data_IF_386638609613
#
_entry.id   IF_386638609613
#
_cell.length_a   1.000
_cell.length_b   1.000
_cell.length_c   1.000
_cell.angle_alpha   90.00
_cell.angle_beta   90.00
_cell.angle_gamma   90.00
#
_symmetry.space_group_name_H-M   'P 1'
#
loop_
_entity.id
_entity.type
_entity.pdbx_description
1 polymer ?
#
# COMPACT_ATOMS: atom_id res chain seq x y z
N UNK A 1 -4.35 -6.94 5.65
CA UNK A 1 -5.68 -6.34 4.61
C UNK A 1 -4.59 -4.92 5.04
N UNK A 2 -4.99 -4.08 3.79
CA UNK A 2 -4.23 -2.76 3.86
C UNK A 2 -5.29 -1.72 3.97
N UNK A 3 -4.25 -0.38 4.58
CA UNK A 3 -5.97 0.38 4.53
C UNK A 3 -4.85 1.71 4.39
N UNK A 4 -5.50 2.44 3.38
CA UNK A 4 -4.76 3.56 3.45
C UNK A 4 -5.30 4.60 3.96
N UNK A 5 -4.35 5.41 4.82
CA UNK A 5 -4.49 6.88 5.47
C UNK A 5 -3.98 7.70 5.01
N UNK A 6 -4.99 8.92 4.41
CA UNK A 6 -4.64 9.85 3.67
C UNK A 6 -4.77 10.82 4.80
N UNK A 7 -4.87 11.00 5.74
CA UNK A 7 -4.34 11.99 6.84
C UNK A 7 -2.52 12.19 7.12
N UNK A 8 -2.42 10.74 7.15
CA UNK A 8 -0.73 10.29 7.86
C UNK A 8 0.02 9.84 6.98
N UNK A 9 -0.41 9.70 5.35
CA UNK A 9 -0.05 9.03 4.34
C UNK A 9 1.22 8.07 4.90
N UNK A 10 0.14 7.58 5.03
CA UNK A 10 0.40 5.72 5.38
C UNK A 10 -0.84 5.06 4.62
N UNK A 11 0.01 3.81 4.18
CA UNK A 11 -0.78 2.41 4.26
C UNK A 11 -0.22 1.68 5.09
N UNK A 12 -1.48 1.03 6.08
CA UNK A 12 -1.27 0.40 7.21
C UNK A 12 -1.59 -1.02 6.48
N UNK A 13 -0.21 -1.95 7.48
CA UNK A 13 -0.36 -3.53 7.04
C UNK A 13 -1.32 -4.36 7.84
N UNK A 14 -2.40 -4.57 8.21
CA UNK A 14 -2.42 -5.59 9.01
C UNK A 14 -2.88 -6.84 9.26
N UNK A 15 -2.62 -8.52 9.77
CA UNK A 15 -2.83 -9.00 9.87
C UNK A 15 -4.71 -8.92 9.48
N UNK A 16 -5.10 -9.95 8.20
CA UNK A 16 -6.39 -9.56 7.86
C UNK A 16 -7.57 -11.00 9.06
N UNK A 17 -6.84 -11.73 9.90
CA UNK A 17 -7.54 -12.47 10.78
C UNK A 17 -7.66 -12.17 12.24
N UNK A 18 -6.07 -11.62 12.51
CA UNK A 18 -6.40 -10.77 13.96
C UNK A 18 -6.22 -9.23 13.87
N UNK A 19 -5.92 -8.85 13.05
CA UNK A 19 -6.24 -7.38 13.50
C UNK A 19 -4.86 -6.45 13.83
N UNK A 20 -4.02 -7.47 13.73
CA UNK A 20 -2.58 -7.26 14.30
C UNK A 20 -1.78 -5.97 13.15
N UNK A 21 -1.57 -5.26 13.69
CA UNK A 21 -0.66 -4.18 13.08
C UNK A 21 0.76 -5.28 12.60
N UNK A 22 1.29 -5.10 11.28
CA UNK A 22 2.22 -5.81 11.02
C UNK A 22 3.17 -4.98 10.44
N UNK A 23 2.94 -3.82 9.84
CA UNK A 23 3.92 -2.75 9.15
C UNK A 23 3.19 -1.49 8.54
N UNK A 24 3.72 -0.70 7.52
CA UNK A 24 3.12 0.35 6.76
C UNK A 24 3.87 0.72 5.55
N UNK A 25 3.34 1.13 4.75
CA UNK A 25 4.25 1.81 3.37
C UNK A 25 3.89 3.41 3.56
N UNK A 26 5.21 4.25 3.48
CA UNK A 26 4.99 5.36 3.09
C UNK A 26 5.02 6.52 4.15
N UNK A 27 5.66 7.98 3.75
CA UNK A 27 5.58 8.62 4.79
C UNK A 27 5.04 10.01 3.86
N UNK A 28 4.84 11.12 4.43
CA UNK A 28 4.32 12.14 3.85
C UNK A 28 6.15 13.05 3.01
N UNK A 29 5.63 12.81 1.67
CA UNK A 29 6.95 13.40 0.70
C UNK A 29 6.38 12.87 -0.90
N UNK A 30 7.74 13.55 -1.47
CA UNK A 30 7.61 12.76 -2.93
C UNK A 30 8.13 12.05 -3.49
N UNK A 31 8.93 11.67 -2.93
CA UNK A 31 10.07 10.63 -3.50
C UNK A 31 8.85 9.39 -4.03
N UNK A 32 9.47 8.10 -4.29
CA UNK A 32 9.01 6.67 -4.78
C UNK A 32 9.07 6.08 -3.60
N UNK A 33 8.04 5.58 -3.14
CA UNK A 33 7.39 5.53 -1.68
C UNK A 33 6.63 6.52 -0.63
N UNK A 34 7.11 7.33 -0.87
CA UNK A 34 6.37 8.07 -0.09
C UNK A 34 4.88 8.69 -0.74
N UNK A 35 4.25 9.15 0.33
CA UNK A 35 2.88 10.03 -0.14
C UNK A 35 2.89 11.67 0.17
N UNK A 36 1.79 12.26 -1.13
CA UNK A 36 1.56 13.12 -0.52
C UNK A 36 -0.19 13.18 -0.94
N UNK A 37 -0.64 13.01 0.14
CA UNK A 37 -2.47 12.56 0.37
C UNK A 37 -2.66 11.34 -1.23
N UNK A 38 -2.77 10.36 -0.10
CA UNK A 38 -3.00 8.92 -0.62
C UNK A 38 -4.93 8.76 -0.35
N UNK A 39 -5.21 9.23 -1.61
CA UNK A 39 -6.84 8.95 -1.79
C UNK A 39 -7.16 7.45 -2.15
N UNK A 40 -6.78 6.68 -3.08
CA UNK A 40 -7.32 5.07 -3.26
C UNK A 40 -5.95 4.23 -3.38
N UNK A 41 -6.36 3.03 -3.13
CA UNK A 41 -5.50 1.90 -3.38
C UNK A 41 -6.39 0.79 -4.28
N UNK A 42 -5.69 0.15 -5.06
CA UNK A 42 -6.24 -0.87 -5.82
C UNK A 42 -5.20 -1.92 -6.25
N UNK A 43 -5.51 -3.34 -5.95
CA UNK A 43 -4.95 -4.57 -6.09
C UNK A 43 -5.36 -4.90 -6.99
N UNK A 44 -4.27 -5.38 -8.43
CA UNK A 44 -4.58 -6.28 -9.41
C UNK A 44 -4.22 -7.63 -9.20
N UNK A 45 -4.90 -8.86 -10.22
CA UNK A 45 -4.60 -10.45 -9.98
C UNK A 45 -3.74 -10.73 -9.50
N UNK A 46 -2.54 -10.33 -9.96
CA UNK A 46 -1.03 -10.72 -9.21
C UNK A 46 -0.74 -9.97 -7.89
N UNK A 47 -1.55 -9.29 -7.43
CA UNK A 47 -1.20 -8.99 -6.05
C UNK A 47 -0.44 -7.79 -5.78
N UNK A 48 0.15 -6.94 -6.77
CA UNK A 48 1.14 -5.58 -7.12
C UNK A 48 -0.56 -4.79 -6.58
N UNK A 49 0.28 -3.54 -5.58
CA UNK A 49 -0.79 -2.42 -4.96
C UNK A 49 -0.42 -1.46 -5.74
N UNK A 50 -1.50 -0.75 -5.93
CA UNK A 50 -1.37 0.79 -6.75
C UNK A 50 -2.19 1.72 -5.90
N UNK A 51 -1.58 2.70 -5.82
CA UNK A 51 -2.20 3.88 -5.52
C UNK A 51 -2.18 5.25 -5.81
N UNK A 52 -3.36 5.85 -5.58
CA UNK A 52 -3.60 6.91 -6.19
C UNK A 52 -3.85 8.54 -5.19
N UNK A 53 -2.73 9.09 -5.80
CA UNK A 53 -2.85 10.40 -4.90
C UNK A 53 -3.42 11.79 -5.51
N UNK A 54 -3.64 12.56 -4.56
CA UNK A 54 -5.21 13.63 -5.42
C UNK A 54 -4.05 15.46 -4.68
N UNK A 55 -4.44 16.14 -4.96
CA UNK A 55 -4.41 17.86 -5.34
C UNK A 55 -3.08 17.50 -5.89
N UNK A 56 -2.19 18.07 -5.20
CA UNK A 56 -0.76 18.13 -5.51
C UNK A 56 0.03 17.08 -6.30
N UNK A 57 0.10 16.32 -5.28
CA UNK A 57 0.69 14.29 -5.67
C UNK A 57 0.64 14.05 -7.11
N UNK A 58 -0.92 14.27 -7.66
CA UNK A 58 -1.42 13.96 -9.08
C UNK A 58 -0.52 12.38 -9.72
N UNK A 59 -0.58 11.71 -9.18
CA UNK A 59 0.62 10.71 -9.05
C UNK A 59 -0.26 8.99 -8.82
N UNK A 60 0.27 8.44 -9.35
CA UNK A 60 0.07 6.63 -9.23
C UNK A 60 1.29 5.49 -8.83
N UNK A 61 1.60 5.16 -8.03
CA UNK A 61 2.31 4.21 -7.58
C UNK A 61 2.22 3.12 -7.53
N UNK A 62 2.66 2.12 -8.14
CA UNK A 62 3.19 0.79 -8.18
C UNK A 62 3.82 0.16 -6.92
N UNK A 63 3.41 -0.69 -6.42
CA UNK A 63 4.20 -1.37 -5.07
C UNK A 63 4.69 -3.22 -6.03
N UNK A 64 5.32 -3.58 -5.84
CA UNK A 64 5.31 -4.96 -5.82
C UNK A 64 5.10 -5.47 -4.38
N UNK A 65 5.00 -6.35 -3.85
CA UNK A 65 4.72 -6.66 -1.94
C UNK A 65 5.33 -7.77 -2.50
N UNK A 66 6.01 -8.13 -1.17
CA UNK A 66 6.86 -9.47 -1.14
C UNK A 66 6.26 -10.01 0.50
N UNK A 67 6.23 -10.77 0.48
CA UNK A 67 6.38 -11.91 1.81
C UNK A 67 7.98 -11.52 2.48
N UNK A 68 7.40 -12.16 3.80
CA UNK A 68 8.78 -11.53 4.92
C UNK A 68 9.95 -12.74 4.24
N UNK A 69 9.70 -14.02 3.35
CA UNK A 69 10.80 -14.30 2.70
C UNK A 69 11.02 -13.71 1.25
N UNK A 70 10.89 -12.57 0.92
CA UNK A 70 11.39 -12.02 0.19
C UNK A 70 10.92 -12.22 -1.78
N UNK A 71 9.57 -13.04 -1.43
CA UNK A 71 8.83 -14.08 -2.75
C UNK A 71 7.83 -13.38 -2.80
N UNK A 72 7.77 -12.54 -4.09
CA UNK A 72 5.97 -12.39 -4.76
C UNK A 72 5.66 -13.26 -5.49
N UNK A 73 4.90 -13.91 -4.37
CA UNK A 73 3.77 -14.67 -4.62
C UNK A 73 2.08 -14.05 -5.00
N UNK A 74 1.19 -14.61 -6.32
CA UNK A 74 0.29 -14.02 -6.07
C UNK A 74 -0.97 -14.60 -4.92
N UNK A 75 -1.69 -14.18 -3.96
CA UNK A 75 -2.46 -14.57 -2.67
C UNK A 75 -3.30 -15.73 -4.03
N UNK A 76 -3.21 -16.62 -3.39
CA UNK A 76 -3.67 -18.14 -3.91
C UNK A 76 -5.20 -17.05 -2.99
N UNK A 77 -6.05 -17.66 -3.89
CA UNK A 77 -7.76 -17.10 -3.19
C UNK A 77 -7.86 -17.59 -2.08
N UNK A 78 -8.04 -16.98 -1.10
CA UNK A 78 -8.87 -17.39 0.38
C UNK A 78 -7.48 -17.70 1.50
#
# INVERSE_FOLDING_TARGET
>A
MLIADGTNDKIWIHDRKTGELKGSIGDNGRMAGDFHWIDAIAMDSKGNLYTGEVETGKRIQKFILMNGDGQSRPRPHE
#
